data_IF_026841134966
#
_entry.id   IF_026841134966
#
_cell.length_a   1.000
_cell.length_b   1.000
_cell.length_c   1.000
_cell.angle_alpha   90.00
_cell.angle_beta   90.00
_cell.angle_gamma   90.00
#
_symmetry.space_group_name_H-M   'P 1'
#
loop_
_entity.id
_entity.type
_entity.pdbx_description
1 polymer ?
#
# COMPACT_ATOMS: atom_id res chain seq x y z
N UNK A 1 69.76 11.11 4.61
CA UNK A 1 69.02 9.92 5.19
C UNK A 1 68.34 10.74 5.75
N UNK A 2 66.77 10.88 5.41
CA UNK A 2 65.64 11.58 5.91
C UNK A 2 64.61 10.58 6.09
N UNK A 3 64.34 10.28 7.13
CA UNK A 3 63.14 9.17 7.59
C UNK A 3 62.14 9.62 7.64
N UNK A 4 61.34 8.78 6.18
CA UNK A 4 59.73 9.49 6.35
C UNK A 4 59.47 8.50 7.46
N UNK A 5 58.09 9.24 8.28
CA UNK A 5 56.88 9.15 9.16
C UNK A 5 56.02 8.53 8.47
N UNK A 6 55.42 7.46 8.52
CA UNK A 6 53.78 7.41 8.13
C UNK A 6 52.97 7.32 9.15
N UNK A 7 51.71 8.12 9.46
CA UNK A 7 50.40 8.10 10.44
C UNK A 7 50.09 6.32 10.25
N UNK A 8 50.08 5.79 11.62
CA UNK A 8 49.39 4.88 11.91
C UNK A 8 48.01 5.45 12.22
N UNK A 9 46.63 4.76 11.30
CA UNK A 9 45.35 5.26 11.17
C UNK A 9 45.14 3.84 12.28
N UNK A 10 44.17 4.56 13.06
CA UNK A 10 43.22 3.33 13.95
C UNK A 10 42.44 2.78 13.47
N UNK A 11 41.79 2.21 12.75
CA UNK A 11 40.91 1.79 12.61
C UNK A 11 40.04 1.02 13.66
N UNK A 12 38.97 1.54 14.56
CA UNK A 12 38.48 0.77 15.35
C UNK A 12 37.64 0.26 14.66
N UNK A 13 37.63 -1.18 14.99
CA UNK A 13 36.63 -1.96 14.36
C UNK A 13 36.12 -2.37 15.62
N UNK A 14 34.61 -2.19 15.81
CA UNK A 14 33.85 -2.46 16.71
C UNK A 14 33.32 -4.01 16.33
N UNK A 15 34.03 -4.84 17.53
CA UNK A 15 33.89 -6.59 17.06
C UNK A 15 32.18 -5.96 17.84
N UNK A 16 31.58 -7.03 16.32
CA UNK A 16 30.30 -7.58 16.49
C UNK A 16 30.44 -9.07 16.67
N UNK A 17 30.09 -9.32 17.75
CA UNK A 17 29.94 -10.39 18.35
C UNK A 17 28.42 -11.04 18.04
N UNK A 18 28.53 -11.68 16.30
CA UNK A 18 27.65 -11.67 15.77
C UNK A 18 28.21 -13.49 16.26
N UNK A 19 27.28 -14.07 17.03
CA UNK A 19 26.88 -14.98 17.18
C UNK A 19 27.03 -16.59 15.57
N UNK A 20 28.01 -16.54 14.81
CA UNK A 20 27.95 -17.55 14.06
C UNK A 20 27.94 -18.99 14.11
N UNK A 21 26.49 -19.20 13.61
CA UNK A 21 25.34 -19.84 13.68
C UNK A 21 25.12 -19.68 12.13
N UNK A 22 25.22 -20.37 11.46
CA UNK A 22 25.05 -20.44 9.68
C UNK A 22 23.24 -20.02 9.64
N UNK A 23 23.25 -19.02 8.83
CA UNK A 23 21.80 -18.38 7.93
C UNK A 23 20.34 -18.48 8.23
N UNK A 24 20.28 -18.49 9.76
CA UNK A 24 18.51 -18.44 9.95
C UNK A 24 18.86 -16.97 9.77
N UNK A 25 18.63 -16.15 10.14
CA UNK A 25 18.23 -14.19 9.83
C UNK A 25 18.12 -14.11 8.47
N UNK A 26 17.73 -13.72 7.73
CA UNK A 26 17.22 -13.33 6.63
C UNK A 26 17.06 -11.94 6.05
N UNK A 27 18.13 -11.17 5.70
CA UNK A 27 17.93 -9.78 5.66
C UNK A 27 17.10 -9.26 4.90
N UNK A 28 15.92 -8.44 4.84
CA UNK A 28 15.10 -7.47 4.10
C UNK A 28 15.34 -7.00 3.17
N UNK A 29 15.43 -7.59 1.61
CA UNK A 29 16.08 -6.52 0.53
C UNK A 29 15.44 -5.11 0.81
N UNK A 30 16.80 -3.86 0.45
CA UNK A 30 16.50 -2.98 0.28
C UNK A 30 15.58 -2.42 -0.83
N UNK A 31 14.57 -1.59 -0.89
CA UNK A 31 14.16 -0.96 -2.19
C UNK A 31 14.59 0.49 -2.72
N UNK A 32 14.88 -0.10 -3.77
CA UNK A 32 15.14 1.18 -4.75
C UNK A 32 14.04 2.11 -4.86
N UNK A 33 14.51 3.32 -4.47
CA UNK A 33 13.29 4.76 -4.84
C UNK A 33 13.12 4.73 -6.87
N UNK A 34 11.54 4.97 -7.06
CA UNK A 34 11.36 5.40 -8.50
C UNK A 34 12.26 6.54 -8.68
N UNK A 35 12.65 6.56 -9.86
CA UNK A 35 12.67 7.88 -10.48
C UNK A 35 12.75 7.63 -12.04
N UNK A 36 13.05 8.90 -12.50
CA UNK A 36 13.10 8.93 -14.50
C UNK A 36 14.15 7.99 -15.18
N UNK A 37 15.33 7.60 -14.79
CA UNK A 37 16.42 7.19 -15.18
C UNK A 37 16.14 5.41 -14.85
N UNK A 38 15.71 4.86 -13.66
CA UNK A 38 15.22 3.38 -13.32
C UNK A 38 14.18 2.95 -14.29
N UNK A 39 13.19 3.68 -14.66
CA UNK A 39 11.68 3.81 -15.70
C UNK A 39 12.31 3.88 -16.78
N UNK A 40 13.57 4.56 -17.72
CA UNK A 40 13.91 3.91 -19.02
C UNK A 40 14.94 3.06 -18.82
N UNK A 41 15.40 2.80 -17.65
CA UNK A 41 15.93 1.43 -17.45
C UNK A 41 14.70 0.39 -17.48
N UNK A 42 14.09 0.48 -17.26
CA UNK A 42 12.96 -0.84 -17.64
C UNK A 42 11.94 -0.75 -18.74
N UNK A 43 12.08 0.42 -19.23
CA UNK A 43 11.75 0.41 -20.79
C UNK A 43 12.47 0.07 -22.02
N UNK A 44 13.88 -0.12 -21.36
CA UNK A 44 14.99 -0.54 -22.12
C UNK A 44 14.85 -1.97 -21.89
N UNK A 45 14.91 -2.48 -20.83
CA UNK A 45 15.12 -3.84 -20.67
C UNK A 45 13.37 -4.70 -21.10
N UNK A 46 12.54 -4.10 -21.62
CA UNK A 46 11.26 -4.93 -22.01
C UNK A 46 10.15 -4.66 -21.10
N UNK A 47 10.65 -4.33 -19.60
CA UNK A 47 10.24 -4.67 -18.56
C UNK A 47 8.74 -3.64 -18.07
N UNK A 48 8.48 -2.84 -18.49
CA UNK A 48 7.82 -1.50 -18.41
C UNK A 48 6.49 -1.66 -18.94
N UNK A 49 5.97 -2.90 -19.65
CA UNK A 49 5.19 -3.00 -20.20
C UNK A 49 4.38 -4.78 -19.59
N UNK A 50 5.30 -5.47 -18.89
CA UNK A 50 5.11 -6.55 -17.94
C UNK A 50 4.25 -6.09 -16.89
N UNK A 51 3.62 -7.18 -16.21
CA UNK A 51 2.71 -7.38 -15.42
C UNK A 51 3.07 -6.90 -13.99
N UNK A 52 3.15 -5.71 -13.17
CA UNK A 52 3.32 -5.42 -12.02
C UNK A 52 2.07 -5.23 -10.58
N UNK A 53 2.76 -4.84 -9.65
CA UNK A 53 1.66 -5.26 -8.65
C UNK A 53 2.39 -4.27 -7.54
N UNK A 54 1.13 -2.54 -7.39
CA UNK A 54 1.82 -1.98 -6.23
C UNK A 54 0.86 -2.76 -5.46
N UNK A 55 1.27 -2.35 -3.86
CA UNK A 55 0.63 -2.40 -2.69
C UNK A 55 1.24 -0.99 -1.79
N UNK A 56 0.58 -0.91 -0.90
CA UNK A 56 0.51 0.28 0.07
C UNK A 56 1.95 -0.11 0.77
N UNK A 57 2.82 1.08 0.66
CA UNK A 57 4.18 0.94 1.53
C UNK A 57 3.55 2.01 2.76
N UNK A 58 3.79 1.04 4.29
CA UNK A 58 3.09 1.06 5.36
C UNK A 58 4.35 1.74 6.22
N UNK A 59 4.51 3.00 6.30
CA UNK A 59 5.58 3.54 7.39
C UNK A 59 5.58 2.98 8.99
N UNK A 60 6.24 2.05 8.83
CA UNK A 60 6.75 1.32 10.37
C UNK A 60 8.06 1.09 10.57
N UNK A 61 7.79 -0.14 10.81
CA UNK A 61 9.61 -0.64 11.23
C UNK A 61 9.35 -2.32 10.96
N UNK A 62 10.33 -2.28 9.73
CA UNK A 62 10.32 -3.49 9.01
C UNK A 62 10.66 -4.68 10.38
N UNK A 63 9.13 -6.02 10.29
CA UNK A 63 9.55 -6.97 11.32
C UNK A 63 9.40 -8.25 10.43
N UNK A 64 10.01 -9.34 10.93
CA UNK A 64 10.01 -10.65 10.78
C UNK A 64 9.55 -11.62 11.47
N UNK A 65 8.68 -12.76 11.41
CA UNK A 65 8.19 -13.74 12.55
C UNK A 65 8.77 -14.99 11.79
N UNK A 66 9.30 -15.89 12.44
CA UNK A 66 10.26 -16.84 12.01
C UNK A 66 9.90 -18.22 12.96
N UNK A 67 9.05 -18.99 11.85
CA UNK A 67 8.58 -20.28 12.51
C UNK A 67 9.69 -21.55 11.86
N UNK A 68 10.44 -22.10 12.88
CA UNK A 68 11.61 -23.40 12.98
C UNK A 68 10.80 -24.38 13.08
N UNK A 69 11.37 -25.77 12.59
CA UNK A 69 10.67 -26.72 12.38
C UNK A 69 11.66 -27.77 13.50
N UNK A 70 11.25 -28.27 14.76
CA UNK A 70 11.64 -28.14 15.90
C UNK A 70 11.40 -27.42 17.05
N UNK A 71 11.58 -26.11 16.38
CA UNK A 71 11.24 -25.12 17.33
C UNK A 71 10.19 -25.10 17.99
N UNK A 72 9.72 -24.69 19.27
CA UNK A 72 8.59 -24.53 20.01
C UNK A 72 8.57 -23.18 20.13
N UNK A 73 9.32 -22.67 19.95
CA UNK A 73 9.09 -20.55 19.97
C UNK A 73 9.31 -19.99 18.98
N UNK A 74 8.27 -19.37 18.74
CA UNK A 74 7.98 -18.36 17.66
C UNK A 74 9.80 -17.38 17.40
N UNK A 75 10.22 -16.93 16.80
CA UNK A 75 11.29 -16.24 16.86
C UNK A 75 11.02 -14.79 15.79
N UNK A 76 11.45 -13.65 16.31
CA UNK A 76 11.19 -12.34 16.01
C UNK A 76 11.89 -11.37 15.26
N UNK A 77 12.39 -10.51 14.03
CA UNK A 77 13.06 -9.49 13.53
C UNK A 77 12.97 -8.51 13.65
N UNK A 78 13.63 -7.51 13.64
CA UNK A 78 13.99 -6.33 13.09
C UNK A 78 14.86 -6.26 11.99
N UNK A 79 15.05 -4.80 11.39
CA UNK A 79 15.54 -5.06 10.12
C UNK A 79 17.32 -5.72 10.34
N UNK A 80 17.01 -5.50 11.69
CA UNK A 80 18.98 -5.92 11.75
C UNK A 80 19.56 -7.15 12.24
N UNK A 81 18.33 -7.64 12.97
CA UNK A 81 18.55 -9.21 13.49
C UNK A 81 17.47 -9.78 14.07
N UNK A 82 17.35 -11.31 14.34
CA UNK A 82 16.46 -11.60 15.32
C UNK A 82 16.56 -11.07 16.81
N UNK A 83 15.25 -10.60 17.10
CA UNK A 83 15.66 -10.27 18.73
C UNK A 83 15.61 -11.29 19.60
N UNK A 84 16.21 -11.36 20.78
CA UNK A 84 15.92 -11.84 22.21
C UNK A 84 14.50 -11.47 22.73
N UNK A 85 14.11 -12.63 23.60
CA UNK A 85 12.49 -12.20 23.94
C UNK A 85 12.61 -11.10 24.74
N UNK A 86 13.74 -10.56 25.26
CA UNK A 86 13.67 -9.84 26.39
C UNK A 86 13.91 -8.29 25.53
N UNK A 87 14.52 -8.25 24.58
CA UNK A 87 14.60 -6.64 23.57
C UNK A 87 13.06 -6.03 23.64
N UNK A 88 12.90 -4.99 23.91
CA UNK A 88 11.92 -4.21 23.99
C UNK A 88 12.35 -3.03 22.81
N UNK A 89 11.07 -3.64 21.55
CA UNK A 89 10.86 -3.15 20.49
C UNK A 89 9.37 -2.38 19.94
N UNK A 90 9.32 -1.11 20.11
CA UNK A 90 8.20 -0.72 20.13
C UNK A 90 6.98 -1.03 21.01
N UNK A 91 7.11 -2.46 22.02
CA UNK A 91 6.52 -2.86 22.24
C UNK A 91 5.03 -4.17 21.42
N UNK A 92 5.94 -4.86 20.53
CA UNK A 92 5.48 -5.69 20.14
C UNK A 92 5.19 -7.29 20.40
N UNK A 93 5.53 -7.59 21.98
CA UNK A 93 4.76 -8.14 22.72
C UNK A 93 3.80 -8.17 22.91
N UNK A 94 2.78 -7.49 23.07
CA UNK A 94 1.37 -7.04 22.66
C UNK A 94 0.90 -7.89 21.84
N UNK A 95 1.48 -7.79 20.81
CA UNK A 95 1.00 -8.68 19.77
C UNK A 95 1.55 -10.33 19.69
N UNK A 96 2.31 -10.93 20.80
CA UNK A 96 2.79 -12.03 20.40
C UNK A 96 1.73 -12.89 20.45
N UNK A 97 0.85 -12.95 21.11
CA UNK A 97 -0.54 -14.02 20.93
C UNK A 97 -0.74 -14.43 19.14
N UNK A 98 -0.99 -12.69 18.80
CA UNK A 98 -1.83 -12.64 17.26
C UNK A 98 -0.77 -13.01 16.71
N UNK A 99 0.39 -12.77 16.39
CA UNK A 99 1.41 -13.09 15.83
C UNK A 99 1.99 -14.58 16.07
N UNK A 100 1.62 -15.77 16.72
CA UNK A 100 1.91 -16.80 17.11
C UNK A 100 0.85 -17.68 16.30
N UNK A 101 -0.39 -17.28 16.44
CA UNK A 101 -1.30 -17.66 15.65
C UNK A 101 -1.41 -17.79 14.36
N UNK A 102 -1.16 -16.43 13.62
CA UNK A 102 -0.42 -15.83 12.19
C UNK A 102 0.80 -17.39 11.87
N UNK A 103 1.78 -16.47 12.01
CA UNK A 103 2.68 -17.54 11.44
C UNK A 103 2.30 -19.32 11.31
N UNK A 104 1.47 -19.88 12.26
CA UNK A 104 1.47 -21.76 12.71
C UNK A 104 0.43 -21.50 11.08
N UNK A 105 -0.30 -20.72 11.35
CA UNK A 105 -1.68 -20.78 10.53
C UNK A 105 -0.88 -20.61 8.82
N UNK A 106 0.14 -19.69 8.67
CA UNK A 106 0.88 -19.34 7.13
C UNK A 106 1.71 -20.93 6.85
N UNK A 107 2.65 -21.12 7.99
CA UNK A 107 3.43 -22.65 8.14
C UNK A 107 2.24 -23.72 7.94
N UNK A 108 1.56 -24.11 8.15
CA UNK A 108 0.37 -25.31 8.17
C UNK A 108 -0.11 -25.25 6.36
N UNK A 109 -0.46 -23.55 6.24
CA UNK A 109 -1.24 -23.64 4.90
C UNK A 109 0.10 -23.61 3.57
N UNK A 110 1.26 -22.50 3.81
CA UNK A 110 2.24 -23.10 3.24
C UNK A 110 2.79 -24.74 3.18
N UNK A 111 3.14 -25.46 3.72
CA UNK A 111 3.47 -27.09 3.77
C UNK A 111 2.39 -27.77 3.53
N UNK A 112 0.59 -27.51 3.51
CA UNK A 112 -0.16 -27.81 2.76
C UNK A 112 0.06 -27.40 1.31
N UNK A 113 0.26 -26.71 0.34
CA UNK A 113 0.23 -25.79 -0.57
C UNK A 113 1.77 -26.37 -1.38
N UNK A 114 2.81 -26.70 -0.50
CA UNK A 114 3.58 -27.18 -1.12
C UNK A 114 4.00 -28.75 -1.06
N UNK A 115 2.39 -29.30 -0.79
CA UNK A 115 2.65 -31.10 0.09
C UNK A 115 4.01 -31.53 0.38
N UNK A 116 4.47 -31.04 1.54
CA UNK A 116 5.93 -31.02 2.29
C UNK A 116 6.00 -30.62 3.50
N UNK A 117 6.61 -30.87 4.14
CA UNK A 117 7.18 -30.17 5.57
C UNK A 117 8.41 -29.24 4.98
N UNK A 118 8.38 -28.01 5.54
CA UNK A 118 9.85 -26.85 5.19
C UNK A 118 10.24 -26.58 6.79
N UNK A 119 11.80 -26.47 6.86
CA UNK A 119 12.06 -26.30 8.08
C UNK A 119 12.31 -25.14 8.16
N UNK A 120 11.90 -23.69 7.57
CA UNK A 120 11.70 -22.57 8.03
C UNK A 120 10.98 -22.06 7.58
N UNK A 121 10.08 -21.35 7.68
CA UNK A 121 8.76 -20.20 7.67
C UNK A 121 9.09 -18.82 7.90
N UNK A 122 9.27 -17.96 7.18
CA UNK A 122 9.59 -16.20 7.27
C UNK A 122 8.72 -16.03 6.79
N UNK A 123 7.52 -14.86 7.77
CA UNK A 123 6.59 -14.09 7.55
C UNK A 123 7.42 -12.63 7.49
N UNK A 124 7.56 -12.12 6.24
CA UNK A 124 7.68 -10.75 6.57
C UNK A 124 6.63 -9.63 6.86
N UNK A 125 6.45 -8.55 7.33
CA UNK A 125 5.64 -7.14 7.38
C UNK A 125 6.17 -6.32 8.04
N UNK A 126 5.58 -5.28 8.45
CA UNK A 126 5.50 -3.91 8.67
C UNK A 126 5.07 -3.86 10.02
N UNK A 127 5.88 -3.66 11.18
CA UNK A 127 5.08 -3.61 12.74
C UNK A 127 4.79 -1.84 12.45
N UNK A 128 3.79 -1.55 12.94
CA UNK A 128 2.99 0.29 12.61
C UNK A 128 1.63 0.13 13.36
N UNK A 129 1.65 1.46 13.65
CA UNK A 129 0.91 1.99 14.43
C UNK A 129 1.46 3.02 15.80
N UNK A 130 0.46 3.01 16.91
CA UNK A 130 0.60 3.19 18.17
C UNK A 130 0.73 5.11 17.92
N UNK A 131 -0.16 5.25 17.21
CA UNK A 131 -0.35 6.94 16.92
C UNK A 131 -1.49 7.24 16.08
N UNK A 132 -2.57 8.11 16.26
CA UNK A 132 -3.72 8.68 16.00
C UNK A 132 -4.15 9.84 16.14
N UNK A 133 -3.86 11.02 16.23
CA UNK A 133 -4.40 12.68 16.64
C UNK A 133 -5.21 12.80 16.27
N UNK A 134 -6.67 12.25 16.67
CA UNK A 134 -8.00 12.53 16.31
C UNK A 134 -8.33 13.07 17.21
N UNK A 135 -9.19 14.60 17.69
CA UNK A 135 -9.80 14.92 18.97
C UNK A 135 -10.58 13.64 20.10
N UNK A 136 -11.76 12.73 18.85
CA UNK A 136 -12.42 12.30 19.33
C UNK A 136 -11.77 10.85 20.15
N UNK A 137 -10.86 10.64 19.97
CA UNK A 137 -10.25 9.50 20.44
C UNK A 137 -9.28 9.83 21.83
N UNK A 138 -9.39 8.83 23.32
CA UNK A 138 -8.64 9.29 24.31
C UNK A 138 -7.45 9.06 23.90
N UNK A 139 -6.63 9.92 24.54
CA UNK A 139 -4.40 9.56 24.96
C UNK A 139 -4.87 8.50 25.84
N UNK A 140 -4.66 7.25 25.36
CA UNK A 140 -4.02 6.56 26.60
C UNK A 140 -2.78 6.04 26.56
N UNK A 141 -1.75 5.76 27.25
CA UNK A 141 -0.75 5.17 27.59
C UNK A 141 -0.80 3.69 27.35
N UNK A 142 -0.52 2.86 26.54
CA UNK A 142 -0.49 1.69 26.89
C UNK A 142 0.81 0.87 27.67
N UNK A 143 0.93 -0.56 28.26
CA UNK A 143 1.82 -0.34 28.55
C UNK A 143 2.06 -2.21 28.45
N UNK A 144 3.13 -2.69 28.57
CA UNK A 144 3.44 -4.13 27.85
C UNK A 144 4.68 -4.98 29.23
N UNK A 145 4.35 -5.69 29.59
CA UNK A 145 5.59 -6.77 30.75
C UNK A 145 6.56 -7.33 29.79
N UNK A 146 7.89 -6.80 29.67
CA UNK A 146 9.03 -7.60 29.09
C UNK A 146 10.15 -7.70 30.31
N UNK A 147 10.62 -8.99 30.21
CA UNK A 147 11.13 -9.26 30.73
C UNK A 147 11.09 -8.94 32.63
N UNK A 148 9.74 -8.87 32.80
CA UNK A 148 9.28 -8.98 34.29
C UNK A 148 9.28 -7.42 35.09
N UNK A 149 9.30 -6.58 33.80
CA UNK A 149 9.32 -5.21 33.85
C UNK A 149 7.97 -4.52 32.64
N UNK A 150 7.46 -3.38 33.46
CA UNK A 150 6.34 -2.75 32.70
C UNK A 150 7.50 -1.79 31.70
N UNK A 151 6.95 -1.67 30.38
CA UNK A 151 7.57 -0.51 29.27
C UNK A 151 6.51 -0.35 28.53
N UNK A 152 6.30 0.86 28.35
CA UNK A 152 5.51 1.52 27.72
C UNK A 152 5.32 1.32 26.22
N UNK A 153 4.20 1.80 25.38
CA UNK A 153 4.42 1.04 23.78
C UNK A 153 4.37 2.51 23.73
N UNK A 154 5.19 2.59 22.39
CA UNK A 154 5.41 3.56 21.97
C UNK A 154 5.10 3.65 19.94
N UNK A 155 5.03 5.12 19.69
CA UNK A 155 4.16 5.29 18.20
C UNK A 155 5.74 4.61 17.39
N UNK A 156 5.61 3.71 16.71
CA UNK A 156 6.64 3.02 15.73
C UNK A 156 7.31 4.08 14.67
N UNK A 157 6.38 5.28 14.35
CA UNK A 157 7.07 6.32 13.62
C UNK A 157 6.05 7.71 14.29
N UNK A 158 6.91 9.24 14.37
CA UNK A 158 6.77 10.07 14.39
C UNK A 158 5.85 11.16 14.26
N UNK A 159 6.05 11.26 12.57
CA UNK A 159 5.57 11.48 11.46
C UNK A 159 3.88 12.42 11.68
N UNK A 160 3.71 13.17 11.01
CA UNK A 160 2.78 14.32 11.36
C UNK A 160 1.63 13.06 10.54
N UNK A 161 1.65 12.09 9.33
CA UNK A 161 1.18 11.03 8.32
C UNK A 161 1.96 10.23 7.94
N UNK A 162 2.11 9.33 7.49
CA UNK A 162 0.29 8.67 7.92
C UNK A 162 0.32 8.13 9.21
N UNK A 163 -0.70 8.52 9.62
CA UNK A 163 -1.29 7.29 11.08
C UNK A 163 -2.09 6.24 10.71
N UNK A 164 -2.22 5.72 11.43
CA UNK A 164 -2.67 4.51 11.28
C UNK A 164 -4.12 3.61 12.04
N UNK A 165 -3.64 3.88 13.20
CA UNK A 165 -3.84 3.34 14.79
C UNK A 165 -3.52 4.04 16.24
N UNK A 166 -4.14 4.11 17.14
CA UNK A 166 -3.61 3.94 18.44
C UNK A 166 -2.80 3.08 19.22
N UNK A 167 -3.12 1.77 18.36
CA UNK A 167 -2.73 0.95 18.58
C UNK A 167 -1.58 0.13 17.53
N UNK A 168 -0.80 -1.16 18.02
CA UNK A 168 -0.08 -1.57 17.17
C UNK A 168 -0.56 -2.56 16.69
N UNK A 169 -0.39 -2.93 15.13
CA UNK A 169 -0.18 -3.77 14.59
C UNK A 169 0.59 -4.38 13.61
N UNK A 170 0.56 -5.65 13.28
CA UNK A 170 1.20 -6.06 11.89
C UNK A 170 0.61 -6.38 10.48
N UNK A 171 1.65 -5.56 9.77
CA UNK A 171 1.23 -5.83 8.07
C UNK A 171 1.87 -6.99 6.76
N UNK A 172 1.57 -7.82 6.81
CA UNK A 172 2.20 -8.66 6.11
C UNK A 172 2.45 -8.55 4.34
N UNK A 173 3.41 -8.93 4.18
CA UNK A 173 4.01 -8.57 2.28
C UNK A 173 5.00 -9.26 1.74
N UNK A 174 5.44 -10.23 2.57
CA UNK A 174 6.07 -11.58 1.72
C UNK A 174 6.24 -12.50 3.02
N UNK A 175 6.12 -14.12 1.93
CA UNK A 175 6.51 -14.97 2.72
C UNK A 175 7.77 -15.66 2.00
N UNK A 176 8.76 -15.83 2.93
CA UNK A 176 9.67 -16.30 2.59
C UNK A 176 10.41 -17.84 3.15
N UNK A 177 10.73 -19.27 2.69
CA UNK A 177 10.71 -20.22 3.08
C UNK A 177 12.27 -21.22 2.76
N UNK A 178 12.69 -21.89 3.55
CA UNK A 178 13.68 -22.92 3.49
C UNK A 178 12.88 -24.18 3.45
N UNK A 179 13.49 -25.18 2.95
CA UNK A 179 13.17 -26.49 2.85
C UNK A 179 14.14 -27.21 3.66
N UNK A 180 15.10 -27.22 3.69
CA UNK A 180 15.97 -27.98 4.64
C UNK A 180 17.12 -26.53 5.30
N UNK A 181 17.63 -26.77 6.26
CA UNK A 181 19.02 -25.71 7.32
C UNK A 181 19.32 -25.20 6.25
N UNK A 182 20.05 -25.75 5.62
CA UNK A 182 21.31 -25.59 4.96
C UNK A 182 20.88 -24.49 3.35
N UNK A 183 19.76 -25.04 2.91
CA UNK A 183 19.29 -24.21 1.96
C UNK A 183 18.75 -22.75 2.18
N UNK A 184 19.19 -22.43 0.50
CA UNK A 184 18.61 -21.17 0.66
C UNK A 184 17.02 -20.57 0.79
N UNK A 185 16.53 -19.16 1.16
CA UNK A 185 15.64 -18.67 1.32
C UNK A 185 15.32 -18.25 -0.24
N UNK A 186 13.33 -19.49 -0.33
CA UNK A 186 12.96 -19.16 -1.51
C UNK A 186 11.62 -17.85 -0.97
N UNK A 187 11.18 -17.28 -1.60
CA UNK A 187 10.47 -16.10 -1.74
C UNK A 187 9.00 -16.62 -2.51
N UNK A 188 8.19 -16.76 -1.81
CA UNK A 188 7.08 -16.69 -2.45
C UNK A 188 6.20 -15.61 -3.25
N UNK A 189 5.91 -16.13 -4.65
CA UNK A 189 5.02 -15.43 -5.47
C UNK A 189 3.88 -14.49 -4.69
N UNK A 190 3.22 -13.46 -5.39
CA UNK A 190 2.86 -12.17 -4.22
C UNK A 190 1.54 -12.71 -4.69
N UNK A 191 1.05 -13.75 -5.88
CA UNK A 191 -0.51 -13.85 -5.60
C UNK A 191 -0.42 -15.19 -4.50
N UNK A 192 0.14 -16.03 -4.74
CA UNK A 192 0.84 -17.31 -3.90
C UNK A 192 0.73 -17.00 -1.96
N UNK A 193 1.33 -15.97 -1.91
CA UNK A 193 1.95 -15.29 -0.76
C UNK A 193 0.19 -14.87 -0.44
N UNK A 194 -0.47 -14.25 -0.81
CA UNK A 194 -2.00 -13.38 -1.05
C UNK A 194 -2.74 -14.32 -0.84
N UNK A 195 -2.86 -15.61 -1.23
CA UNK A 195 -3.75 -16.43 -1.55
C UNK A 195 -3.73 -17.36 0.20
N UNK A 196 -2.86 -17.24 0.70
CA UNK A 196 -2.59 -17.85 2.31
C UNK A 196 -3.07 -16.18 3.14
N UNK A 197 -2.21 -15.09 3.10
CA UNK A 197 -2.59 -14.44 3.65
C UNK A 197 -4.48 -14.37 3.89
N UNK A 198 -5.18 -14.33 3.02
CA UNK A 198 -6.40 -14.26 2.67
C UNK A 198 -7.41 -15.09 3.86
N UNK A 199 -6.72 -16.31 4.18
CA UNK A 199 -7.05 -17.09 4.82
C UNK A 199 -6.89 -17.53 6.12
N UNK A 200 -5.58 -17.09 6.11
CA UNK A 200 -5.56 -16.13 8.33
C UNK A 200 -6.31 -15.08 8.45
N UNK A 201 -7.07 -15.57 9.53
CA UNK A 201 -8.23 -14.74 10.00
C UNK A 201 -7.22 -13.54 10.59
N UNK A 202 -7.95 -12.43 10.69
CA UNK A 202 -7.20 -11.31 11.29
C UNK A 202 -5.98 -10.31 10.90
N UNK A 203 -5.22 -11.19 10.16
CA UNK A 203 -4.37 -11.04 9.40
C UNK A 203 -4.38 -9.48 8.60
N UNK A 204 -3.55 -8.96 8.75
CA UNK A 204 -3.57 -7.36 7.83
C UNK A 204 -2.34 -7.75 6.89
N UNK A 205 -2.47 -7.75 5.63
CA UNK A 205 -1.49 -7.54 4.77
C UNK A 205 -1.56 -7.03 3.51
N UNK A 206 -0.36 -6.34 2.63
CA UNK A 206 -0.13 -6.00 1.32
C UNK A 206 -1.05 -6.35 0.21
N UNK A 207 -2.18 -5.81 -0.41
CA UNK A 207 -3.21 -5.86 -1.18
C UNK A 207 -2.66 -5.37 -2.54
N UNK A 208 -3.02 -5.73 -3.89
CA UNK A 208 -2.76 -5.19 -4.45
C UNK A 208 -3.73 -3.71 -5.10
N UNK A 209 -3.50 -2.62 -4.57
CA UNK A 209 -3.84 -1.36 -4.85
C UNK A 209 -3.79 -1.38 -6.34
N UNK A 210 -2.88 -1.26 -7.37
CA UNK A 210 -2.50 -1.44 -8.73
C UNK A 210 -2.05 -2.40 -9.11
N UNK A 211 -3.13 -3.37 -10.02
CA UNK A 211 -2.00 -4.81 -10.84
C UNK A 211 -2.18 -3.67 -12.48
N UNK A 212 -1.65 -4.20 -13.11
CA UNK A 212 -1.18 -3.84 -14.58
C UNK A 212 0.19 -3.71 -15.16
N UNK A 213 0.34 -3.18 -16.48
CA UNK A 213 1.66 -2.86 -16.75
C UNK A 213 2.34 -1.39 -16.11
N UNK A 214 3.74 -1.21 -15.96
CA UNK A 214 4.16 -0.15 -15.30
C UNK A 214 3.92 1.12 -15.80
N UNK A 215 3.43 1.49 -16.83
CA UNK A 215 2.54 2.75 -17.27
C UNK A 215 1.10 3.02 -16.63
N UNK A 216 0.67 1.44 -15.95
CA UNK A 216 -0.63 1.91 -15.38
C UNK A 216 -0.16 2.84 -13.68
N UNK A 217 0.62 1.66 -13.51
CA UNK A 217 1.60 1.99 -12.21
C UNK A 217 1.91 3.25 -12.14
N UNK A 218 2.61 3.72 -12.83
CA UNK A 218 3.42 5.07 -13.21
C UNK A 218 2.49 6.43 -13.41
N UNK A 219 1.37 5.67 -13.50
CA UNK A 219 0.52 7.11 -13.62
C UNK A 219 -0.60 7.07 -12.33
N UNK A 220 -0.22 6.27 -11.31
CA UNK A 220 -1.08 6.64 -10.06
C UNK A 220 -0.77 8.13 -9.23
N UNK A 221 -1.55 9.01 -9.08
CA UNK A 221 -1.16 10.03 -7.93
C UNK A 221 -0.37 9.49 -6.93
N UNK A 222 0.74 9.35 -6.58
CA UNK A 222 1.31 9.20 -5.19
C UNK A 222 1.75 9.81 -4.47
N UNK A 223 1.46 11.28 -4.62
CA UNK A 223 1.26 12.60 -3.99
C UNK A 223 0.22 12.58 -3.06
N UNK A 224 -1.29 12.59 -3.80
CA UNK A 224 -2.33 12.43 -2.75
C UNK A 224 -3.11 11.65 -2.59
N UNK A 225 -2.11 10.41 -2.53
CA UNK A 225 -2.57 8.83 -2.39
C UNK A 225 -3.01 9.21 -0.45
N UNK A 226 -4.30 8.87 -0.24
CA UNK A 226 -4.81 8.93 1.57
C UNK A 226 -4.31 7.08 1.66
N UNK A 227 -3.88 6.89 2.69
CA UNK A 227 -3.86 5.76 3.26
C UNK A 227 -5.30 4.65 3.59
N UNK A 228 -4.66 3.50 2.66
CA UNK A 228 -6.10 2.51 3.07
C UNK A 228 -6.51 1.74 4.19
N UNK A 229 -5.58 2.11 5.64
CA UNK A 229 -5.32 1.64 6.85
C UNK A 229 -6.60 1.37 7.54
N UNK A 230 -6.48 3.41 7.94
CA UNK A 230 -7.58 3.31 9.19
C UNK A 230 -8.84 2.54 9.21
N UNK A 231 -9.34 2.38 8.05
CA UNK A 231 -10.85 1.82 8.20
C UNK A 231 -10.51 0.20 8.80
N UNK A 232 -9.73 -0.33 8.07
CA UNK A 232 -9.20 -1.96 8.69
C UNK A 232 -8.84 -1.87 9.62
N UNK A 233 -8.63 -1.36 10.64
CA UNK A 233 -8.23 -1.13 11.95
C UNK A 233 -8.99 -0.27 12.79
N UNK A 234 -10.42 -0.06 12.40
CA UNK A 234 -11.36 0.50 13.15
C UNK A 234 -11.53 1.96 13.15
N UNK A 235 -10.21 2.76 12.27
CA UNK A 235 -10.24 4.08 12.58
C UNK A 235 -11.17 4.97 11.36
N UNK A 236 -12.35 4.33 10.54
CA UNK A 236 -12.70 4.58 9.14
C UNK A 236 -13.59 6.09 9.75
N UNK A 237 -14.24 5.86 11.43
CA UNK A 237 -15.04 6.98 11.71
C UNK A 237 -14.50 8.06 12.14
N UNK A 238 -13.17 8.22 12.23
CA UNK A 238 -12.18 9.23 12.73
C UNK A 238 -11.24 9.80 11.59
N UNK A 239 -11.83 10.40 10.12
CA UNK A 239 -10.99 10.62 9.16
C UNK A 239 -10.22 11.84 9.71
N UNK A 240 -8.38 11.70 9.44
CA UNK A 240 -7.15 13.00 9.63
C UNK A 240 -6.89 13.48 8.13
N UNK A 241 -7.22 14.68 8.36
CA UNK A 241 -7.32 15.63 7.39
C UNK A 241 -5.84 15.33 6.57
N UNK A 242 -5.05 15.54 5.58
CA UNK A 242 -3.79 14.95 4.96
C UNK A 242 -3.22 13.72 5.03
N UNK A 243 -4.07 12.94 5.63
CA UNK A 243 -3.41 11.31 5.90
C UNK A 243 -2.89 10.51 5.21
N UNK A 244 -1.79 11.26 3.93
CA UNK A 244 -1.50 10.47 3.31
C UNK A 244 -0.48 9.07 3.32
N UNK A 245 -0.57 8.18 2.11
CA UNK A 245 0.00 7.09 2.40
C UNK A 245 1.48 7.86 2.27
N UNK A 246 2.45 6.83 2.76
CA UNK A 246 4.20 7.01 2.37
C UNK A 246 4.21 6.82 1.09
N UNK A 247 3.78 6.05 0.17
CA UNK A 247 3.46 5.62 -1.23
C UNK A 247 3.26 4.14 -1.38
N UNK A 248 4.14 3.50 -2.48
CA UNK A 248 4.11 2.24 -3.05
C UNK A 248 5.20 1.67 -2.93
N UNK A 249 5.06 0.22 -2.66
CA UNK A 249 5.71 -0.65 -3.15
C UNK A 249 5.56 -1.38 -4.21
N UNK A 250 6.20 -1.62 -5.40
CA UNK A 250 6.07 -1.91 -7.09
C UNK A 250 6.95 -3.25 -6.59
N UNK A 251 6.45 -4.21 -6.93
CA UNK A 251 7.13 -5.68 -7.51
C UNK A 251 6.59 -6.03 -8.63
N UNK A 252 7.28 -6.79 -9.55
CA UNK A 252 6.76 -8.09 -10.86
C UNK A 252 6.41 -8.97 -9.99
N UNK A 253 5.65 -9.45 -10.90
CA UNK A 253 4.19 -10.15 -10.36
C UNK A 253 5.40 -11.64 -10.86
N UNK A 254 6.54 -12.20 -11.78
CA UNK A 254 7.15 -13.25 -11.41
C UNK A 254 8.15 -12.98 -10.28
N UNK A 255 8.05 -11.93 -9.27
CA UNK A 255 9.16 -12.34 -8.47
C UNK A 255 9.17 -13.32 -7.59
N UNK A 256 9.93 -13.79 -7.25
CA UNK A 256 10.25 -15.14 -6.22
C UNK A 256 9.91 -16.74 -7.30
N UNK A 257 9.70 -16.23 -8.42
CA UNK A 257 8.96 -17.69 -9.52
C UNK A 257 10.62 -18.36 -9.84
N UNK A 258 10.37 -19.46 -9.41
CA UNK A 258 11.77 -20.41 -10.07
C UNK A 258 11.80 -20.28 -11.23
N UNK A 259 13.37 -19.92 -12.05
CA UNK A 259 13.40 -19.94 -13.22
C UNK A 259 13.35 -18.58 -13.83
N UNK A 260 12.56 -17.41 -12.98
CA UNK A 260 13.00 -15.87 -13.51
C UNK A 260 13.78 -15.44 -13.65
N UNK A 261 14.59 -15.04 -14.81
CA UNK A 261 15.37 -14.43 -14.92
C UNK A 261 14.86 -12.92 -15.55
N UNK A 262 15.08 -11.82 -14.77
CA UNK A 262 14.40 -10.27 -15.02
C UNK A 262 15.82 -9.73 -15.47
N UNK A 263 15.80 -8.97 -16.82
CA UNK A 263 16.53 -8.03 -16.75
C UNK A 263 16.60 -6.93 -16.99
N UNK A 264 16.37 -6.75 -15.22
CA UNK A 264 16.06 -5.49 -14.56
C UNK A 264 16.09 -5.24 -13.25
N UNK A 265 15.43 -4.84 -12.70
CA UNK A 265 14.91 -4.40 -11.12
C UNK A 265 13.46 -5.11 -10.91
N UNK A 266 13.11 -5.51 -9.90
CA UNK A 266 12.05 -6.72 -9.58
C UNK A 266 11.18 -5.96 -8.64
N UNK A 267 11.62 -4.92 -8.38
CA UNK A 267 11.49 -4.35 -6.71
C UNK A 267 11.22 -2.65 -6.64
N UNK A 268 10.50 -2.03 -6.43
CA UNK A 268 10.69 -0.45 -6.33
C UNK A 268 9.61 0.22 -5.67
N UNK A 269 9.42 1.13 -5.09
CA UNK A 269 9.43 2.20 -4.08
C UNK A 269 9.09 3.50 -4.66
N UNK A 270 7.68 3.73 -4.70
CA UNK A 270 7.19 5.19 -5.55
C UNK A 270 6.66 5.89 -4.50
N UNK A 271 7.71 7.15 -3.56
CA UNK A 271 7.16 7.56 -2.53
C UNK A 271 7.01 9.09 -2.74
N UNK A 272 5.65 9.89 -2.01
CA UNK A 272 5.29 11.06 -2.51
C UNK A 272 6.71 11.89 -1.58
N UNK A 273 6.37 13.03 -2.36
CA UNK A 273 7.60 13.96 -1.90
C UNK A 273 7.72 14.25 -0.60
N UNK A 274 6.31 14.37 -0.08
CA UNK A 274 6.74 14.48 1.60
C UNK A 274 7.44 13.42 2.48
N UNK A 275 7.86 12.48 1.63
CA UNK A 275 8.66 11.28 1.84
C UNK A 275 9.93 10.62 1.47
N UNK A 276 10.16 12.03 0.87
CA UNK A 276 11.48 11.69 -0.14
C UNK A 276 12.48 11.89 1.04
N UNK A 277 13.61 10.99 0.91
CA UNK A 277 14.99 11.45 2.35
C UNK A 277 15.55 12.63 1.36
N UNK A 278 15.77 13.49 2.39
CA UNK A 278 16.94 14.63 1.88
C UNK A 278 17.92 13.93 1.95
N UNK A 279 18.90 14.35 1.18
CA UNK A 279 19.99 14.10 1.26
C UNK A 279 20.80 15.21 2.56
N UNK A 280 21.47 15.14 2.98
CA UNK A 280 22.11 16.27 4.38
C UNK A 280 22.75 17.15 3.45
N UNK A 281 23.06 17.42 2.33
CA UNK A 281 23.75 17.88 1.18
C UNK A 281 22.72 19.27 1.06
N UNK A 282 22.51 20.26 1.75
CA UNK A 282 22.04 22.00 1.17
C UNK A 282 22.00 21.88 -0.58
N UNK A 283 22.98 21.66 -0.98
CA UNK A 283 23.13 22.07 -2.63
C UNK A 283 22.30 21.23 -3.18
N UNK A 284 21.76 20.25 -2.95
CA UNK A 284 20.59 19.17 -3.91
C UNK A 284 19.29 20.09 -3.76
N UNK A 285 18.77 21.28 -3.49
CA UNK A 285 17.72 21.47 -3.64
C UNK A 285 16.41 21.27 -2.24
N UNK A 286 15.43 21.79 -2.72
CA UNK A 286 13.96 20.86 -2.16
C UNK A 286 14.03 19.85 -2.89
N UNK A 287 13.00 19.58 -1.67
CA UNK A 287 12.35 17.84 -2.25
C UNK A 287 11.68 18.14 -3.95
N UNK A 288 12.03 17.24 -5.29
CA UNK A 288 10.83 17.50 -5.84
C UNK A 288 10.48 15.80 -6.93
N UNK A 289 9.82 16.01 -7.48
CA UNK A 289 8.79 14.91 -7.77
C UNK A 289 9.92 14.40 -8.95
N UNK A 290 10.94 13.09 -8.74
CA UNK A 290 11.89 12.34 -9.62
C UNK A 290 11.03 12.01 -10.52
N UNK A 291 9.24 12.13 -10.57
CA UNK A 291 8.50 11.20 -11.09
C UNK A 291 7.76 11.53 -11.94
N UNK A 292 8.03 12.98 -11.91
CA UNK A 292 6.71 13.91 -12.65
C UNK A 292 6.65 13.84 -13.86
N UNK A 293 7.86 13.77 -15.18
CA UNK A 293 7.68 13.91 -16.54
C UNK A 293 6.72 11.94 -16.85
N UNK A 294 7.49 10.75 -16.22
CA UNK A 294 7.30 9.48 -16.38
C UNK A 294 5.48 9.93 -15.82
N UNK A 295 5.36 10.02 -14.77
CA UNK A 295 3.83 10.39 -14.34
C UNK A 295 2.65 10.95 -15.09
N UNK A 296 3.00 12.15 -15.79
CA UNK A 296 2.46 12.74 -16.84
C UNK A 296 1.96 12.03 -18.03
N UNK A 297 3.06 11.56 -18.69
CA UNK A 297 3.28 10.57 -19.57
C UNK A 297 2.54 9.34 -19.44
N UNK A 298 2.75 9.15 -18.44
CA UNK A 298 1.72 7.73 -18.22
C UNK A 298 0.60 7.80 -18.01
N UNK A 299 -0.10 8.94 -17.76
CA UNK A 299 -1.55 9.87 -17.36
C UNK A 299 -1.94 9.64 -18.83
N UNK A 300 -1.24 9.93 -19.97
CA UNK A 300 -1.51 10.28 -21.33
C UNK A 300 -2.03 9.55 -21.84
N UNK A 301 -1.32 8.10 -21.40
CA UNK A 301 -1.48 6.61 -22.13
C UNK A 301 -2.66 5.66 -21.33
N UNK A 302 -2.30 6.11 -20.07
CA UNK A 302 -3.30 5.06 -19.25
C UNK A 302 -4.24 5.58 -18.26
N UNK A 303 -4.56 7.32 -18.03
CA UNK A 303 -5.58 7.88 -17.87
C UNK A 303 -5.04 8.32 -16.20
N UNK A 304 -5.63 8.91 -15.74
CA UNK A 304 -5.65 9.07 -14.46
C UNK A 304 -5.99 7.59 -13.82
N UNK A 305 -4.79 7.41 -12.83
CA UNK A 305 -5.76 5.87 -11.62
C UNK A 305 -5.93 6.04 -10.54
N UNK A 306 -7.22 4.96 -10.24
CA UNK A 306 -7.49 4.95 -8.77
C UNK A 306 -6.76 3.61 -8.57
N UNK A 307 -6.81 3.59 -6.93
CA UNK A 307 -6.92 1.66 -6.47
C UNK A 307 -8.14 1.27 -7.23
N UNK A 308 -7.88 -0.23 -7.10
CA UNK A 308 -8.65 -1.17 -7.52
C UNK A 308 -9.70 -1.25 -6.13
N UNK A 309 -10.85 -0.99 -6.40
CA UNK A 309 -12.28 -0.91 -5.93
C UNK A 309 -12.07 -2.02 -4.58
N UNK A 310 -11.59 -3.17 -5.02
CA UNK A 310 -11.57 -4.72 -4.15
C UNK A 310 -10.54 -4.22 -2.77
N UNK A 311 -9.74 -3.68 -3.58
CA UNK A 311 -8.35 -3.14 -2.68
C UNK A 311 -8.35 -2.41 -1.75
N UNK A 312 -9.52 -1.19 -1.72
CA UNK A 312 -9.97 -0.53 -0.44
C UNK A 312 -11.41 -0.90 0.14
N UNK A 313 -12.15 -1.27 -0.49
CA UNK A 313 -13.46 -2.10 0.14
C UNK A 313 -13.47 -3.30 0.07
N UNK A 314 -13.17 -3.50 1.94
CA UNK A 314 -13.01 -5.27 1.94
C UNK A 314 -13.84 -6.23 2.14
N UNK A 315 -15.42 -5.56 2.96
CA UNK A 315 -15.82 -6.11 3.34
C UNK A 315 -16.84 -6.31 2.17
N UNK A 316 -17.48 -7.59 1.73
CA UNK A 316 -18.41 -8.53 0.67
C UNK A 316 -19.35 -7.45 0.50
N UNK A 317 -20.22 -6.84 1.47
CA UNK A 317 -21.45 -6.51 1.52
C UNK A 317 -21.50 -5.18 1.08
N UNK A 318 -20.07 -4.38 1.88
CA UNK A 318 -20.18 -2.76 1.09
C UNK A 318 -19.41 -3.08 -0.33
N UNK A 319 -18.51 -3.85 -0.47
CA UNK A 319 -18.42 -3.96 -1.98
C UNK A 319 -19.17 -4.15 -3.20
N UNK A 320 -19.98 -5.00 -3.02
CA UNK A 320 -20.82 -5.25 -3.60
C UNK A 320 -22.25 -4.15 -3.71
N UNK A 321 -22.49 -3.72 -2.78
CA UNK A 321 -23.43 -2.51 -2.76
C UNK A 321 -22.34 -1.28 -3.27
N UNK A 322 -20.71 -0.89 -3.26
CA UNK A 322 -20.40 0.07 -4.20
C UNK A 322 -20.22 -0.50 -5.67
N UNK A 323 -20.53 -1.57 -6.10
CA UNK A 323 -20.45 -1.74 -7.59
C UNK A 323 -21.47 -1.98 -8.24
N UNK A 324 -22.86 -1.72 -7.31
CA UNK A 324 -24.35 -1.77 -7.49
C UNK A 324 -24.36 -0.12 -7.71
N UNK A 325 -23.66 0.71 -6.91
CA UNK A 325 -23.87 2.55 -7.12
C UNK A 325 -22.85 2.44 -8.37
N UNK A 326 -22.02 1.65 -8.79
CA UNK A 326 -21.50 2.09 -9.67
C UNK A 326 -22.17 1.92 -10.97
N UNK A 327 -22.95 0.86 -11.10
CA UNK A 327 -23.56 0.88 -12.24
C UNK A 327 -24.90 1.86 -12.33
N UNK A 328 -25.42 2.63 -11.69
CA UNK A 328 -25.94 3.68 -11.50
C UNK A 328 -25.48 5.01 -12.12
N UNK A 329 -23.91 4.94 -12.58
CA UNK A 329 -23.04 5.91 -13.54
C UNK A 329 -23.41 5.40 -15.02
N UNK A 330 -24.62 5.77 -15.53
CA UNK A 330 -24.90 4.75 -16.94
C UNK A 330 -25.11 6.12 -17.85
N UNK A 331 -25.40 5.60 -18.98
CA UNK A 331 -25.69 7.07 -20.55
C UNK A 331 -27.23 7.43 -19.90
N UNK A 332 -28.16 6.41 -19.74
CA UNK A 332 -29.54 6.78 -19.74
C UNK A 332 -29.45 7.89 -18.38
N UNK A 333 -28.75 8.03 -17.36
CA UNK A 333 -28.59 8.58 -16.32
C UNK A 333 -27.87 10.00 -16.95
N UNK A 334 -26.58 9.88 -17.45
CA UNK A 334 -26.20 10.92 -17.83
C UNK A 334 -27.28 11.97 -18.89
N UNK A 335 -27.89 11.15 -19.71
CA UNK A 335 -28.91 12.00 -20.67
C UNK A 335 -30.32 12.26 -19.84
N UNK A 336 -30.72 11.97 -18.77
CA UNK A 336 -31.62 12.74 -17.65
C UNK A 336 -31.13 13.55 -16.87
N UNK A 337 -29.85 13.70 -16.70
CA UNK A 337 -28.72 14.89 -16.23
C UNK A 337 -28.94 16.06 -17.08
N UNK A 338 -28.44 15.59 -18.65
CA UNK A 338 -28.50 16.27 -19.19
C UNK A 338 -29.81 17.11 -19.75
N UNK A 339 -30.93 16.41 -19.99
CA UNK A 339 -32.15 16.97 -19.96
C UNK A 339 -32.65 17.97 -18.49
N UNK A 340 -32.20 18.00 -17.21
CA UNK A 340 -32.72 18.60 -16.34
C UNK A 340 -31.66 19.86 -16.17
N UNK A 341 -30.55 20.17 -17.04
CA UNK A 341 -29.67 21.13 -17.69
C UNK A 341 -29.69 22.07 -18.84
N UNK A 342 -30.41 21.31 -19.42
CA UNK A 342 -30.91 22.24 -21.01
C UNK A 342 -29.65 22.57 -21.62
N UNK A 343 -29.83 23.27 -22.95
CA UNK A 343 -28.81 23.59 -23.43
C UNK A 343 -27.92 24.76 -23.48
N UNK A 344 -28.66 26.01 -23.18
CA UNK A 344 -27.96 27.26 -22.48
C UNK A 344 -26.66 27.02 -21.96
N UNK A 345 -26.68 26.52 -20.93
CA UNK A 345 -25.21 26.38 -20.46
C UNK A 345 -24.13 25.82 -21.14
N UNK A 346 -24.23 25.46 -22.19
CA UNK A 346 -23.42 24.58 -22.97
C UNK A 346 -22.91 25.37 -24.13
N UNK A 347 -24.10 26.23 -24.70
CA UNK A 347 -23.58 27.06 -25.46
C UNK A 347 -23.10 28.35 -25.15
N UNK A 348 -23.31 28.95 -23.69
CA UNK A 348 -22.45 30.25 -22.78
C UNK A 348 -21.12 29.43 -22.32
N UNK A 349 -20.83 28.40 -22.11
CA UNK A 349 -19.32 27.63 -21.61
C UNK A 349 -19.21 28.03 -20.20
N UNK A 350 -21.04 27.81 -19.64
CA UNK A 350 -20.79 27.81 -18.52
C UNK A 350 -21.14 26.60 -17.68
N UNK A 351 -20.92 25.51 -18.03
CA UNK A 351 -20.84 24.34 -17.68
C UNK A 351 -19.39 23.74 -18.27
N UNK A 352 -18.63 23.02 -17.18
CA UNK A 352 -17.45 22.30 -17.21
C UNK A 352 -17.43 21.10 -17.71
N UNK A 353 -16.83 20.38 -17.92
CA UNK A 353 -16.82 18.64 -17.71
C UNK A 353 -16.79 18.01 -16.68
N UNK A 354 -16.05 18.83 -15.96
CA UNK A 354 -16.23 18.54 -14.19
C UNK A 354 -17.40 18.77 -13.35
N UNK A 355 -18.04 19.97 -13.71
CA UNK A 355 -19.49 20.18 -12.98
C UNK A 355 -20.39 19.47 -13.59
N UNK A 356 -20.66 18.82 -15.01
CA UNK A 356 -21.53 17.61 -15.55
C UNK A 356 -21.33 16.64 -14.88
N UNK A 357 -20.10 15.77 -14.44
CA UNK A 357 -19.33 14.73 -14.05
C UNK A 357 -20.19 14.17 -12.37
N UNK A 358 -20.18 15.77 -11.69
CA UNK A 358 -20.42 15.86 -10.70
C UNK A 358 -21.74 15.88 -10.33
N UNK A 359 -22.75 16.31 -11.19
CA UNK A 359 -24.04 16.40 -11.48
C UNK A 359 -24.34 14.88 -11.15
N UNK A 360 -24.07 14.29 -12.51
CA UNK A 360 -23.97 12.97 -12.45
C UNK A 360 -23.48 11.98 -11.54
N UNK A 361 -22.86 12.35 -11.08
CA UNK A 361 -22.76 11.46 -9.31
C UNK A 361 -23.33 11.87 -8.63
N UNK A 362 -23.56 12.90 -8.30
CA UNK A 362 -24.84 13.17 -7.65
C UNK A 362 -26.43 12.63 -7.85
N UNK A 363 -26.92 12.93 -8.71
CA UNK A 363 -27.42 11.87 -9.22
C UNK A 363 -27.80 10.12 -9.14
N UNK A 364 -26.49 9.73 -9.61
CA UNK A 364 -26.88 8.23 -9.50
C UNK A 364 -26.55 8.18 -7.98
N UNK A 365 -25.73 8.70 -6.73
CA UNK A 365 -26.20 8.89 -5.61
C UNK A 365 -27.19 9.21 -5.18
N UNK A 366 -27.77 9.78 -5.42
CA UNK A 366 -29.16 10.10 -4.81
C UNK A 366 -30.39 8.53 -5.00
N UNK A 367 -30.13 8.56 -6.45
CA UNK A 367 -31.06 7.32 -6.52
C UNK A 367 -30.82 6.14 -6.17
N UNK A 368 -29.39 5.79 -6.01
CA UNK A 368 -28.84 4.29 -5.19
C UNK A 368 -29.48 4.26 -3.52
N UNK A 369 -29.76 5.81 -2.94
CA UNK A 369 -29.58 5.66 -1.81
C UNK A 369 -31.62 5.66 -1.33
N UNK A 370 -32.26 5.64 -2.34
CA UNK A 370 -33.46 5.29 -2.33
C UNK A 370 -33.90 4.07 -1.68
N UNK A 371 -32.99 3.46 -2.35
CA UNK A 371 -33.20 1.75 -1.93
C UNK A 371 -31.85 1.09 -1.06
N UNK A 372 -30.87 2.01 -0.92
CA UNK A 372 -29.58 1.59 -0.24
C UNK A 372 -29.93 0.97 1.17
N UNK A 373 -29.65 -0.13 1.48
CA UNK A 373 -29.80 -0.78 2.80
C UNK A 373 -29.21 -0.07 3.90
N UNK A 374 -29.83 0.17 5.38
CA UNK A 374 -29.17 0.83 6.73
C UNK A 374 -27.89 0.78 6.76
N UNK A 375 -27.67 -0.45 6.78
CA UNK A 375 -26.20 -1.08 7.09
C UNK A 375 -25.02 -0.24 5.82
N UNK A 376 -25.66 -0.36 4.88
CA UNK A 376 -24.55 0.76 3.79
C UNK A 376 -24.61 1.44 4.34
N UNK A 377 -25.76 2.61 4.58
CA UNK A 377 -25.70 3.94 4.70
C UNK A 377 -24.56 4.47 5.82
N UNK A 378 -24.72 3.46 6.87
CA UNK A 378 -23.89 3.38 8.44
C UNK A 378 -22.74 3.26 8.51
N UNK A 379 -21.99 2.24 6.91
CA UNK A 379 -20.67 2.31 7.21
C UNK A 379 -19.80 3.28 7.75
N UNK A 380 -18.39 3.03 7.60
CA UNK A 380 -17.80 3.84 8.42
C UNK A 380 -17.50 5.13 7.53
N UNK A 381 -17.11 6.09 7.91
CA UNK A 381 -17.07 7.78 7.18
C UNK A 381 -16.10 7.53 5.95
N UNK A 382 -15.13 7.09 6.16
CA UNK A 382 -14.07 7.31 5.48
C UNK A 382 -14.06 6.20 4.39
N UNK A 383 -14.92 5.12 4.48
CA UNK A 383 -15.78 3.85 3.17
C UNK A 383 -16.47 4.67 2.75
N UNK A 384 -17.44 5.32 2.69
CA UNK A 384 -18.16 6.16 2.35
C UNK A 384 -17.67 7.74 1.16
N UNK A 385 -16.40 8.12 1.89
CA UNK A 385 -15.92 8.85 1.28
C UNK A 385 -15.14 8.27 0.10
N UNK A 386 -14.68 7.09 0.01
CA UNK A 386 -14.14 6.32 -0.98
C UNK A 386 -15.40 5.91 -2.02
N UNK A 387 -16.03 4.89 -1.71
CA UNK A 387 -17.85 5.34 -1.94
C UNK A 387 -17.81 6.25 -3.83
N UNK A 388 -17.86 7.38 -2.55
CA UNK A 388 -18.00 8.79 -3.37
C UNK A 388 -17.01 9.04 -4.43
N UNK A 389 -16.04 8.96 -3.81
CA UNK A 389 -14.87 9.44 -5.00
C UNK A 389 -14.88 8.54 -6.22
N UNK A 390 -15.10 6.91 -5.76
CA UNK A 390 -15.38 6.43 -7.45
C UNK A 390 -15.95 6.36 -8.52
N UNK A 391 -17.62 6.46 -7.50
CA UNK A 391 -18.64 7.36 -8.46
C UNK A 391 -18.16 8.65 -8.94
N UNK A 392 -17.43 9.59 -8.58
CA UNK A 392 -17.59 10.65 -9.51
C UNK A 392 -16.06 10.62 -10.18
N UNK A 393 -15.14 9.62 -9.97
CA UNK A 393 -13.99 9.02 -10.87
C UNK A 393 -14.92 8.13 -12.12
N UNK A 394 -15.76 7.16 -12.17
CA UNK A 394 -16.34 6.62 -13.37
C UNK A 394 -17.44 8.07 -14.14
N UNK A 395 -17.95 8.85 -12.90
CA UNK A 395 -19.02 9.63 -14.17
C UNK A 395 -17.67 10.88 -15.02
N UNK A 396 -16.80 11.11 -14.20
CA UNK A 396 -15.92 11.62 -15.20
C UNK A 396 -15.45 10.95 -16.39
N UNK A 397 -15.15 9.77 -15.93
CA UNK A 397 -14.51 8.95 -17.44
C UNK A 397 -15.61 8.68 -18.51
N UNK A 398 -16.69 8.73 -18.14
CA UNK A 398 -17.94 8.51 -19.21
C UNK A 398 -18.52 9.82 -19.31
N UNK A 399 -18.55 10.70 -18.69
CA UNK A 399 -18.73 11.96 -19.35
C UNK A 399 -17.21 12.70 -20.27
N UNK A 400 -16.08 12.15 -20.04
CA UNK A 400 -15.00 12.61 -20.56
C UNK A 400 -15.34 11.95 -22.34
N UNK A 401 -15.69 10.53 -21.72
CA UNK A 401 -15.39 9.60 -23.10
C UNK A 401 -16.63 10.66 -24.11
N UNK A 402 -17.67 11.30 -23.32
CA UNK A 402 -18.92 11.71 -24.00
C UNK A 402 -18.94 12.95 -24.57
N UNK A 403 -17.89 13.61 -23.57
CA UNK A 403 -17.72 14.90 -24.05
C UNK A 403 -18.02 15.76 -25.35
N UNK A 404 -16.88 15.49 -26.53
CA UNK A 404 -17.13 16.03 -27.43
C UNK A 404 -19.05 15.78 -28.45
N UNK A 405 -19.62 14.52 -27.97
CA UNK A 405 -20.94 14.26 -28.64
C UNK A 405 -21.67 15.13 -27.99
N UNK A 406 -21.38 15.02 -26.54
CA UNK A 406 -22.53 16.06 -25.95
C UNK A 406 -22.38 17.46 -26.25
N UNK A 407 -21.75 18.06 -26.59
CA UNK A 407 -21.31 19.13 -27.45
C UNK A 407 -21.91 19.67 -28.48
N UNK A 408 -21.68 18.70 -29.41
CA UNK A 408 -22.08 18.80 -30.59
C UNK A 408 -23.86 18.37 -30.71
N UNK A 409 -24.34 17.63 -29.76
CA UNK A 409 -25.80 17.55 -29.73
C UNK A 409 -26.15 18.62 -29.30
N UNK A 410 -26.00 19.43 -28.10
CA UNK A 410 -26.30 20.82 -27.68
C UNK A 410 -26.36 22.10 -28.33
N UNK A 411 -25.34 21.82 -29.13
CA UNK A 411 -25.18 23.32 -30.28
C UNK A 411 -26.53 22.68 -31.35
N UNK A 412 -26.51 21.82 -31.57
CA UNK A 412 -27.89 21.55 -32.97
C UNK A 412 -28.78 21.67 -32.43
N UNK A 413 -29.37 21.01 -31.36
CA UNK A 413 -30.69 21.42 -30.36
C UNK A 413 -31.12 22.65 -30.91
N UNK A 414 -29.95 23.98 -30.77
CA UNK A 414 -30.47 25.21 -30.89
C UNK A 414 -30.32 25.88 -32.01
N UNK A 415 -30.40 25.53 -33.19
CA UNK A 415 -30.28 26.08 -34.50
C UNK A 415 -31.33 25.72 -34.96
N UNK A 416 -32.54 24.51 -34.04
CA UNK A 416 -33.74 24.67 -34.90
C UNK A 416 -34.91 24.95 -33.75
#
# INVERSE_FOLDING_TARGET
MLRRWHPLRFRRTVLWLADNGGGLFERYTEIENSNERRINALKASGMFDDEWIATEKVHGANFGIYSIEGEKMIRYAKRSGIMPPTEHFFGYHILIPQLQQYITLVRDMLCEKLQKKVHTVLLNGELFGGKYDHPSLPKTRKTVMVAGKPRTISAVQTDSFPQYSPDLHFYAFDIKYKEDSDSEYMTLIFDEATEIFQKVPGLLYARAIIRGPMSKVAAFDVENFVTTIPPLVGMGNYPLKGNWAEGLVVKHVNRGKPGFDPKGLTILKFKCTAFQEISTDRRQGPRVDEMEGVRRDSINRAGVQLPDLESIIQDPVQLEASKYLLDHVCENRLNSVLSKIGTEPFEKEEITYDELATLLAKDALKDFLKDADPAIVNTPILTRRDMTRYVLFESRRLVCSRWKTILQRQTVDAEG
#
